data_IF_983881295300
#
_entry.id   IF_983881295300
#
_cell.length_a   1.000
_cell.length_b   1.000
_cell.length_c   1.000
_cell.angle_alpha   90.00
_cell.angle_beta   90.00
_cell.angle_gamma   90.00
#
_symmetry.space_group_name_H-M   'P 1'
#
loop_
_entity.id
_entity.type
_entity.pdbx_description
1 polymer ?
#
# COMPACT_ATOMS: atom_id res chain seq x y z
N UNK A 1 2.34 -1.08 18.04
CA UNK A 1 1.55 -0.95 17.11
C UNK A 1 1.62 -0.32 15.94
N UNK A 2 1.24 -0.43 14.67
CA UNK A 2 1.64 -0.28 13.51
C UNK A 2 1.23 1.48 13.60
N UNK A 3 2.28 2.08 13.42
CA UNK A 3 1.76 3.68 13.80
C UNK A 3 0.87 4.19 12.46
N UNK A 4 0.38 5.21 13.47
CA UNK A 4 -0.79 5.94 12.78
C UNK A 4 -0.81 7.65 12.11
N UNK A 5 -1.13 8.28 11.19
CA UNK A 5 -0.75 9.12 10.75
C UNK A 5 -2.03 9.84 10.43
N UNK A 6 -2.93 10.70 11.21
CA UNK A 6 -3.47 11.28 10.21
C UNK A 6 -3.06 12.56 9.06
N UNK A 7 -3.14 12.30 7.89
CA UNK A 7 -2.73 12.70 6.60
C UNK A 7 -3.22 13.70 6.14
N UNK A 8 -4.77 13.82 6.09
CA UNK A 8 -5.86 14.63 6.00
C UNK A 8 -6.52 15.08 7.03
N UNK A 9 -7.43 15.89 7.39
CA UNK A 9 -8.31 15.99 8.36
C UNK A 9 -9.20 14.54 8.08
N UNK A 10 -9.63 13.85 9.30
CA UNK A 10 -10.37 13.08 9.34
C UNK A 10 -9.60 11.97 8.33
N UNK A 11 -8.69 11.65 8.05
CA UNK A 11 -8.25 10.77 7.41
C UNK A 11 -6.79 10.43 7.56
N UNK A 12 -6.96 8.83 8.20
CA UNK A 12 -5.41 8.24 9.08
C UNK A 12 -5.24 6.83 7.86
N UNK A 13 -3.58 7.11 7.96
CA UNK A 13 -2.91 6.06 7.07
C UNK A 13 -2.41 4.93 8.10
N UNK A 14 -1.80 4.11 7.88
CA UNK A 14 -0.95 3.45 8.74
C UNK A 14 -1.92 2.02 9.57
N UNK A 15 -1.17 1.63 10.07
CA UNK A 15 -1.85 0.52 10.89
C UNK A 15 -2.71 -0.31 10.59
N UNK A 16 -4.45 -0.50 10.34
CA UNK A 16 -5.42 -1.15 9.94
C UNK A 16 -6.35 -0.25 9.43
N UNK A 17 -5.73 1.17 9.11
CA UNK A 17 -6.44 2.66 7.96
C UNK A 17 -6.36 1.38 6.59
N UNK A 18 -7.25 1.81 5.89
CA UNK A 18 -7.13 2.09 4.43
C UNK A 18 -6.19 2.66 3.80
N UNK A 19 -5.65 2.16 2.94
CA UNK A 19 -4.81 3.17 2.09
C UNK A 19 -5.20 4.59 1.79
N UNK A 20 -4.16 5.16 1.47
CA UNK A 20 -4.51 6.29 1.12
C UNK A 20 -4.26 6.51 -0.43
N UNK A 21 -5.29 6.84 -1.28
CA UNK A 21 -4.78 7.35 -2.92
C UNK A 21 -4.57 8.13 -3.39
N UNK A 22 -3.57 8.47 -3.88
CA UNK A 22 -3.09 9.83 -4.44
C UNK A 22 -3.42 9.65 -5.96
N UNK A 23 -3.97 10.52 -6.94
CA UNK A 23 -4.17 10.50 -8.29
C UNK A 23 -3.06 11.91 -8.60
N UNK A 24 -2.58 11.74 -8.89
CA UNK A 24 -1.14 12.43 -9.15
C UNK A 24 -1.40 13.02 -10.67
N UNK A 25 -2.13 14.20 -10.86
CA UNK A 25 -2.29 14.71 -12.18
C UNK A 25 -0.96 15.48 -13.06
N UNK A 26 0.03 15.81 -11.82
CA UNK A 26 1.37 16.46 -11.93
C UNK A 26 1.20 17.44 -13.18
N UNK A 27 1.80 17.59 -14.31
CA UNK A 27 1.52 18.70 -15.43
C UNK A 27 0.68 17.76 -16.48
N UNK A 28 -0.45 16.82 -16.71
CA UNK A 28 -0.78 15.92 -17.37
C UNK A 28 -1.83 16.80 -17.88
N UNK A 29 -2.35 18.04 -17.20
CA UNK A 29 -3.35 19.34 -17.75
C UNK A 29 -3.11 20.06 -18.26
N UNK A 30 -1.80 19.88 -18.98
CA UNK A 30 -1.80 20.52 -20.25
C UNK A 30 -1.53 22.36 -19.66
N UNK A 31 -1.26 22.91 -19.17
CA UNK A 31 -1.75 24.31 -18.80
C UNK A 31 -3.21 24.71 -19.06
N UNK A 32 -3.71 23.90 -18.92
CA UNK A 32 -5.41 24.10 -19.33
C UNK A 32 -6.67 23.65 -17.78
N UNK A 33 -6.75 24.90 -17.80
CA UNK A 33 -7.39 24.67 -16.40
C UNK A 33 -8.98 23.90 -16.21
N UNK A 34 -9.52 23.82 -17.35
CA UNK A 34 -10.89 22.95 -17.47
C UNK A 34 -10.02 21.83 -17.30
N UNK A 35 -9.55 21.15 -18.27
CA UNK A 35 -8.33 19.82 -17.83
C UNK A 35 -8.36 19.67 -16.81
N UNK A 36 -7.38 20.36 -16.17
CA UNK A 36 -7.80 20.52 -14.58
C UNK A 36 -8.63 20.11 -13.47
N UNK A 37 -9.77 20.56 -13.44
CA UNK A 37 -10.89 20.29 -13.14
C UNK A 37 -11.02 18.87 -13.33
N UNK A 38 -11.48 18.64 -14.90
CA UNK A 38 -11.86 17.56 -15.69
C UNK A 38 -10.96 16.27 -14.62
N UNK A 39 -9.33 16.29 -14.42
CA UNK A 39 -9.30 15.33 -13.95
C UNK A 39 -9.61 15.18 -12.42
N UNK A 40 -9.36 16.41 -11.56
CA UNK A 40 -10.13 16.23 -10.67
C UNK A 40 -11.10 15.78 -10.08
N UNK A 41 -12.46 15.51 -10.85
CA UNK A 41 -13.57 15.20 -11.01
C UNK A 41 -13.27 13.51 -11.21
N UNK A 42 -12.57 13.58 -12.32
CA UNK A 42 -12.28 12.36 -12.38
C UNK A 42 -11.54 10.98 -11.22
N UNK A 43 -10.94 11.60 -10.64
CA UNK A 43 -10.22 11.24 -9.54
C UNK A 43 -11.01 10.81 -8.51
N UNK A 44 -11.59 12.00 -8.49
CA UNK A 44 -12.77 12.13 -7.45
C UNK A 44 -13.84 10.26 -7.51
N UNK A 45 -14.52 10.73 -8.76
CA UNK A 45 -15.40 9.43 -9.41
C UNK A 45 -14.99 8.09 -9.57
N UNK A 46 -13.48 8.22 -9.81
CA UNK A 46 -12.62 6.63 -9.55
C UNK A 46 -12.41 5.99 -8.01
N UNK A 47 -12.73 7.09 -6.63
CA UNK A 47 -12.30 6.98 -5.84
C UNK A 47 -11.16 7.11 -4.68
N UNK A 48 -10.40 7.95 -5.62
CA UNK A 48 -9.09 8.60 -4.94
C UNK A 48 -9.52 8.99 -3.90
N UNK A 49 -8.61 9.49 -2.93
CA UNK A 49 -8.45 9.93 -1.99
C UNK A 49 -8.29 11.64 -1.69
N UNK A 50 -7.15 11.82 -2.81
CA UNK A 50 -6.42 13.13 -3.25
C UNK A 50 -6.26 13.45 -4.86
N UNK A 51 -6.55 14.35 -5.01
CA UNK A 51 -5.80 15.10 -6.60
C UNK A 51 -4.51 15.81 -6.10
N UNK A 52 -3.48 15.78 -6.83
CA UNK A 52 -2.03 15.94 -6.67
C UNK A 52 -1.39 16.84 -8.14
N UNK A 53 -0.88 17.79 -7.74
CA UNK A 53 -0.41 18.65 -8.78
C UNK A 53 1.05 18.93 -8.67
N UNK A 54 1.64 19.60 -9.03
CA UNK A 54 3.29 20.16 -9.21
C UNK A 54 3.47 21.49 -9.08
N UNK A 55 3.84 22.23 -7.96
CA UNK A 55 4.39 23.40 -7.83
C UNK A 55 5.72 23.52 -7.93
N UNK A 56 6.07 24.51 -8.94
CA UNK A 56 7.33 25.10 -9.33
C UNK A 56 7.07 26.65 -9.27
N UNK A 57 8.39 27.25 -8.68
CA UNK A 57 8.66 28.93 -8.97
C UNK A 57 9.98 28.88 -9.28
N UNK A 58 9.93 29.04 -10.88
CA UNK A 58 10.83 28.03 -11.90
C UNK A 58 12.43 29.10 -11.78
N UNK A 59 12.23 30.46 -11.27
CA UNK A 59 13.55 31.14 -11.12
C UNK A 59 14.26 30.60 -9.54
N UNK A 60 13.55 29.73 -9.08
CA UNK A 60 13.91 29.11 -7.62
C UNK A 60 13.95 27.67 -7.43
N UNK A 61 13.58 26.93 -8.96
CA UNK A 61 13.91 25.72 -8.74
C UNK A 61 15.10 25.44 -9.86
N UNK A 62 15.44 26.11 -11.09
CA UNK A 62 16.38 26.47 -12.33
C UNK A 62 17.15 27.56 -12.12
N UNK A 63 18.29 27.05 -12.41
CA UNK A 63 19.28 28.30 -12.95
C UNK A 63 18.66 28.63 -14.36
N UNK A 64 19.68 29.93 -14.75
CA UNK A 64 19.30 30.31 -16.33
C UNK A 64 19.79 29.40 -17.16
N UNK A 65 21.01 28.48 -16.97
CA UNK A 65 21.30 27.67 -18.31
C UNK A 65 20.48 26.53 -18.29
N UNK A 66 19.46 26.04 -17.19
CA UNK A 66 18.81 25.05 -17.39
C UNK A 66 17.32 25.80 -18.60
N UNK A 67 16.46 26.96 -17.54
CA UNK A 67 15.63 27.39 -18.29
C UNK A 67 16.31 27.86 -20.32
N UNK A 68 16.92 28.37 -19.88
CA UNK A 68 17.48 28.77 -21.81
C UNK A 68 17.73 27.39 -22.41
N UNK A 69 17.96 25.88 -21.62
CA UNK A 69 18.08 24.54 -22.88
C UNK A 69 17.56 24.42 -23.72
N UNK A 70 17.47 24.44 -25.00
CA UNK A 70 16.84 23.85 -25.87
C UNK A 70 16.26 22.79 -25.85
N UNK A 71 14.70 22.84 -26.09
CA UNK A 71 13.92 21.59 -25.77
C UNK A 71 13.37 21.11 -27.12
N UNK A 72 13.64 19.71 -27.74
CA UNK A 72 13.33 19.86 -28.74
C UNK A 72 12.75 18.49 -28.92
N UNK A 73 11.83 17.95 -27.63
CA UNK A 73 11.09 16.87 -27.92
C UNK A 73 9.62 16.92 -28.45
N UNK A 74 9.19 16.34 -28.81
CA UNK A 74 8.04 16.31 -29.19
C UNK A 74 6.43 16.45 -28.41
N UNK A 75 7.20 16.67 -27.32
CA UNK A 75 6.24 17.09 -26.63
C UNK A 75 6.13 18.40 -25.87
N UNK A 76 7.48 19.42 -25.95
CA UNK A 76 7.83 20.33 -25.86
C UNK A 76 6.44 21.42 -26.51
N UNK A 77 6.13 22.56 -25.33
CA UNK A 77 5.28 23.62 -25.72
C UNK A 77 6.23 25.53 -26.00
N UNK A 78 7.34 25.07 -25.68
CA UNK A 78 8.76 25.82 -26.68
C UNK A 78 9.49 25.87 -27.14
N UNK A 79 10.19 26.47 -27.09
CA UNK A 79 12.11 26.04 -27.94
C UNK A 79 12.47 26.09 -26.89
N UNK A 80 12.84 25.88 -25.59
CA UNK A 80 13.28 26.23 -24.29
C UNK A 80 12.50 25.23 -23.23
N UNK A 81 13.11 24.51 -22.45
CA UNK A 81 12.63 23.80 -20.86
C UNK A 81 12.21 24.93 -20.63
N UNK A 82 12.68 26.15 -20.40
CA UNK A 82 11.95 27.36 -19.75
C UNK A 82 10.15 27.60 -20.12
N UNK A 83 10.12 28.08 -21.47
CA UNK A 83 9.60 27.84 -21.90
C UNK A 83 7.98 27.13 -21.45
N UNK A 84 8.24 25.67 -22.11
CA UNK A 84 8.03 24.24 -21.99
C UNK A 84 7.61 24.46 -20.40
N UNK A 85 7.98 24.42 -19.24
CA UNK A 85 7.46 24.94 -18.25
C UNK A 85 7.11 25.49 -17.64
N UNK A 86 7.37 27.17 -18.48
CA UNK A 86 6.21 28.39 -17.96
C UNK A 86 4.62 27.68 -18.19
N UNK A 87 4.68 27.33 -19.76
CA UNK A 87 3.27 26.48 -20.33
C UNK A 87 2.43 26.12 -19.14
N UNK A 88 3.43 25.21 -18.68
CA UNK A 88 2.52 24.05 -17.39
C UNK A 88 2.66 24.60 -16.37
N UNK A 89 3.05 25.49 -16.24
CA UNK A 89 3.13 26.32 -14.51
C UNK A 89 2.27 26.87 -14.01
N UNK A 90 1.19 26.71 -13.47
CA UNK A 90 -0.56 27.23 -12.84
C UNK A 90 -0.01 28.44 -12.16
N UNK A 91 -0.55 29.60 -12.12
CA UNK A 91 -0.64 30.89 -11.61
C UNK A 91 -1.08 30.37 -9.92
N UNK A 92 -0.26 31.14 -8.68
CA UNK A 92 -1.12 31.08 -7.31
C UNK A 92 -2.82 31.47 -7.65
N UNK A 93 -2.94 32.31 -8.20
CA UNK A 93 -4.76 32.39 -8.31
C UNK A 93 -5.35 31.06 -8.66
N UNK A 94 -4.87 30.66 -9.66
CA UNK A 94 -5.39 29.38 -10.46
C UNK A 94 -5.26 28.15 -9.26
N UNK A 95 -4.12 27.41 -8.71
CA UNK A 95 -4.32 26.82 -7.28
C UNK A 95 -5.05 26.97 -6.81
N UNK A 96 -5.45 28.23 -6.04
CA UNK A 96 -6.74 28.63 -5.14
C UNK A 96 -7.81 28.26 -5.95
N UNK A 97 -8.16 28.08 -6.78
CA UNK A 97 -9.22 28.44 -7.91
C UNK A 97 -9.61 26.47 -7.93
N UNK A 98 -8.54 25.71 -8.28
CA UNK A 98 -8.37 24.25 -8.18
C UNK A 98 -8.63 23.61 -6.83
N UNK A 99 -7.93 24.57 -5.69
CA UNK A 99 -8.50 23.84 -4.67
C UNK A 99 -9.50 24.40 -3.97
N UNK A 100 -10.94 24.93 -3.95
CA UNK A 100 -11.82 25.85 -4.09
C UNK A 100 -12.89 24.36 -4.87
N UNK A 101 -12.58 24.10 -5.82
CA UNK A 101 -13.18 23.35 -6.66
C UNK A 101 -13.03 21.84 -6.40
N UNK A 102 -12.07 21.45 -5.83
CA UNK A 102 -11.73 20.33 -5.09
C UNK A 102 -12.42 20.24 -3.39
N UNK A 103 -12.77 21.16 -2.76
CA UNK A 103 -13.13 21.18 -1.96
C UNK A 103 -14.89 21.06 -2.17
N UNK A 104 -15.04 21.87 -2.75
CA UNK A 104 -16.72 21.74 -3.72
C UNK A 104 -17.18 20.38 -3.91
N UNK A 105 -16.27 19.77 -4.59
CA UNK A 105 -16.74 18.16 -4.66
C UNK A 105 -16.18 16.81 -3.90
N UNK A 106 -15.39 17.32 -2.70
CA UNK A 106 -15.39 16.60 -1.84
C UNK A 106 -14.07 15.44 -1.64
N UNK A 107 -13.14 16.31 -2.58
CA UNK A 107 -11.76 14.90 -2.50
C UNK A 107 -10.54 16.14 -1.99
N UNK A 108 -9.51 15.91 -1.40
CA UNK A 108 -8.43 16.14 -1.09
C UNK A 108 -7.71 17.09 -2.28
N UNK A 109 -7.05 17.98 -2.16
CA UNK A 109 -5.97 18.74 -2.80
C UNK A 109 -4.72 18.69 -2.28
N UNK A 110 -3.31 18.83 -3.32
CA UNK A 110 -2.35 18.90 -2.48
C UNK A 110 -1.09 18.91 -3.67
N UNK A 111 0.18 19.77 -3.64
CA UNK A 111 0.60 19.43 -4.83
C UNK A 111 2.29 19.35 -4.16
N UNK A 112 2.78 18.64 -4.86
CA UNK A 112 4.38 18.74 -4.56
C UNK A 112 5.18 19.75 -4.88
N UNK A 113 5.75 20.99 -3.69
CA UNK A 113 6.75 22.15 -3.51
C UNK A 113 7.69 22.10 -4.53
N UNK A 114 8.20 21.88 -5.38
CA UNK A 114 9.30 21.42 -6.02
C UNK A 114 10.34 22.41 -6.32
N UNK A 115 10.44 24.05 -5.02
CA UNK A 115 11.46 24.71 -4.53
C UNK A 115 10.88 24.79 -3.34
N UNK A 116 11.47 26.01 -2.54
CA UNK A 116 11.26 26.51 -1.20
C UNK A 116 10.04 27.36 -1.30
N UNK A 117 9.57 28.33 -2.30
CA UNK A 117 9.28 29.10 -2.57
C UNK A 117 7.50 28.62 -2.97
N UNK A 118 7.51 27.17 -3.92
CA UNK A 118 6.28 26.54 -3.86
C UNK A 118 5.85 26.08 -3.02
N UNK A 119 7.12 25.58 -1.46
CA UNK A 119 6.32 25.31 -0.51
C UNK A 119 5.75 26.26 0.48
N UNK A 120 6.68 27.66 0.49
CA UNK A 120 5.88 28.58 1.10
C UNK A 120 4.02 29.13 0.49
N UNK A 121 4.22 29.07 -0.70
CA UNK A 121 2.82 29.25 -1.46
C UNK A 121 2.29 27.86 -0.69
N UNK A 122 2.41 26.82 -0.77
CA UNK A 122 1.37 25.63 -0.26
C UNK A 122 1.11 25.82 0.95
N UNK A 123 2.13 26.05 1.62
CA UNK A 123 1.50 26.12 3.22
C UNK A 123 0.46 27.87 3.56
N UNK A 124 0.91 28.57 2.57
CA UNK A 124 0.10 29.83 2.64
C UNK A 124 -1.72 29.41 2.05
N UNK A 125 -1.63 28.25 0.94
CA UNK A 125 -2.89 27.68 0.50
C UNK A 125 -3.56 26.78 1.25
N UNK A 126 -2.69 26.33 3.11
CA UNK A 126 -3.22 25.74 3.86
C UNK A 126 -3.45 23.96 3.13
N UNK A 127 -2.58 23.47 2.39
CA UNK A 127 -2.61 22.33 1.61
C UNK A 127 -2.73 21.21 3.12
N UNK A 128 -3.41 19.94 2.80
CA UNK A 128 -2.75 18.65 3.95
C UNK A 128 -1.96 18.48 4.35
N UNK A 129 -1.50 18.18 3.21
CA UNK A 129 0.06 17.74 3.83
C UNK A 129 1.20 18.22 2.68
N UNK A 130 2.43 18.12 2.87
CA UNK A 130 3.47 18.55 2.04
C UNK A 130 3.25 17.27 1.31
N UNK A 131 3.68 16.99 -0.16
CA UNK A 131 4.26 16.13 -0.97
C UNK A 131 5.90 16.55 -1.08
N UNK A 132 6.99 15.90 -0.86
CA UNK A 132 8.19 15.98 -1.64
C UNK A 132 8.27 15.12 -3.03
N UNK A 133 8.97 15.57 -3.35
CA UNK A 133 9.10 14.75 -4.81
C UNK A 133 10.66 14.02 -4.62
N UNK A 134 11.07 12.60 -5.42
CA UNK A 134 12.19 12.09 -5.75
C UNK A 134 13.36 13.14 -5.57
N UNK A 135 13.16 14.17 -6.73
CA UNK A 135 14.06 15.30 -6.66
C UNK A 135 14.61 16.07 -5.50
N UNK A 136 14.03 16.17 -4.50
CA UNK A 136 14.48 17.17 -3.52
C UNK A 136 14.34 16.43 -2.31
N UNK A 137 14.21 14.70 -2.41
CA UNK A 137 14.87 14.05 -0.99
C UNK A 137 16.23 14.30 -0.59
N UNK A 138 16.98 14.44 -1.33
CA UNK A 138 18.41 14.79 -0.65
C UNK A 138 18.74 15.73 -0.90
N UNK A 139 17.57 17.10 -0.48
CA UNK A 139 17.98 18.43 -0.44
C UNK A 139 17.33 19.04 1.36
N UNK A 140 18.31 18.65 1.71
CA UNK A 140 18.80 18.59 3.04
C UNK A 140 18.19 20.25 3.66
N UNK A 141 18.58 21.24 3.26
CA UNK A 141 17.78 22.26 3.49
C UNK A 141 16.40 22.51 3.64
N UNK A 142 15.74 22.30 2.22
CA UNK A 142 14.97 22.04 2.04
C UNK A 142 14.00 21.30 2.93
N UNK A 143 14.24 20.00 3.33
CA UNK A 143 13.24 19.01 4.15
C UNK A 143 13.55 19.83 5.39
N UNK A 144 14.34 20.50 5.96
CA UNK A 144 14.63 20.82 7.25
C UNK A 144 13.75 21.86 7.57
N UNK A 145 13.26 22.98 7.04
CA UNK A 145 12.50 23.67 6.56
C UNK A 145 10.74 23.66 6.30
N UNK A 146 10.86 22.84 5.18
CA UNK A 146 9.65 22.03 5.23
C UNK A 146 9.13 21.38 6.47
N UNK A 147 9.84 20.29 6.86
CA UNK A 147 9.36 19.77 8.27
C UNK A 147 8.73 20.70 9.60
N UNK A 148 10.22 21.98 9.64
CA UNK A 148 9.75 23.09 10.87
C UNK A 148 7.87 23.54 10.51
N UNK A 149 7.31 23.31 9.85
CA UNK A 149 5.92 24.44 9.26
C UNK A 149 4.71 22.73 9.67
N UNK A 150 5.62 21.95 10.37
CA UNK A 150 4.57 21.29 11.03
C UNK A 150 3.17 20.59 10.40
N UNK A 151 3.18 20.65 9.38
CA UNK A 151 2.09 19.67 8.48
C UNK A 151 2.63 18.42 8.13
N UNK A 152 1.43 17.45 7.65
CA UNK A 152 2.32 16.04 7.32
C UNK A 152 3.06 16.02 6.31
N UNK A 153 3.99 15.12 6.15
CA UNK A 153 5.09 15.26 4.95
C UNK A 153 4.90 13.66 4.13
N UNK A 154 4.57 13.39 2.79
CA UNK A 154 4.69 12.22 2.24
C UNK A 154 6.01 12.32 1.12
N UNK A 155 7.24 12.01 1.04
CA UNK A 155 8.13 11.76 1.10
C UNK A 155 9.15 10.56 -0.13
N UNK A 156 9.06 11.07 -1.36
CA UNK A 156 9.23 9.90 -2.23
C UNK A 156 10.78 9.60 -2.21
N UNK A 157 11.25 8.09 -2.40
CA UNK A 157 12.90 7.79 -2.26
C UNK A 157 13.36 7.49 -3.41
N UNK A 158 12.65 7.91 -5.04
CA UNK A 158 13.30 7.85 -5.92
C UNK A 158 14.56 8.19 -6.19
N UNK A 159 15.97 7.69 -6.92
CA UNK A 159 16.97 8.28 -7.39
C UNK A 159 18.00 8.25 -5.75
N UNK A 160 17.09 7.77 -4.39
CA UNK A 160 18.21 7.69 -3.88
C UNK A 160 18.58 6.48 -3.05
N UNK A 161 19.75 6.54 -2.56
CA UNK A 161 19.87 5.19 -1.31
C UNK A 161 19.71 4.50 -0.28
N UNK A 162 19.53 3.99 0.10
CA UNK A 162 19.18 3.43 1.61
C UNK A 162 19.47 3.98 2.85
N UNK A 163 21.27 5.04 2.38
CA UNK A 163 21.56 5.83 3.46
C UNK A 163 21.09 7.53 3.37
N UNK A 164 20.56 7.62 2.17
CA UNK A 164 20.31 8.69 2.14
C UNK A 164 18.61 9.19 3.07
N UNK A 165 17.82 7.58 2.82
CA UNK A 165 16.86 7.72 3.45
C UNK A 165 17.18 7.38 5.04
N UNK A 166 18.07 7.40 5.18
CA UNK A 166 18.11 7.05 6.94
C UNK A 166 18.82 8.86 7.51
N UNK A 167 19.40 9.27 6.62
CA UNK A 167 19.82 10.72 6.46
C UNK A 167 18.31 11.41 7.02
N UNK A 168 17.57 11.42 5.66
CA UNK A 168 16.52 12.15 5.05
C UNK A 168 15.52 11.71 6.67
N UNK A 169 15.18 10.44 7.25
CA UNK A 169 14.81 10.25 9.01
C UNK A 169 15.64 11.09 9.87
N UNK A 170 16.41 10.82 10.18
CA UNK A 170 17.29 11.76 11.01
C UNK A 170 17.14 12.78 11.18
N UNK A 171 16.88 13.63 10.00
CA UNK A 171 16.78 15.38 9.56
C UNK A 171 15.32 15.42 10.00
N UNK A 172 13.95 14.40 9.85
CA UNK A 172 12.60 14.95 9.59
C UNK A 172 12.26 14.83 10.77
N UNK A 173 12.22 13.51 11.76
CA UNK A 173 11.68 12.96 12.46
C UNK A 173 11.63 13.57 13.66
N UNK A 174 12.82 14.43 14.54
CA UNK A 174 12.60 15.43 15.24
C UNK A 174 12.12 16.49 15.17
N UNK A 175 11.93 16.74 13.81
CA UNK A 175 11.38 18.35 13.37
C UNK A 175 10.05 18.46 13.46
N UNK A 176 9.04 17.40 12.76
CA UNK A 176 8.02 16.49 12.23
C UNK A 176 7.98 14.92 12.34
N UNK A 177 7.31 14.57 13.62
CA UNK A 177 7.14 13.31 13.73
C UNK A 177 5.95 12.67 12.62
N UNK A 178 5.09 13.01 12.31
CA UNK A 178 3.98 13.50 11.29
C UNK A 178 4.68 13.10 9.25
N UNK A 179 5.32 12.03 9.01
CA UNK A 179 5.52 11.92 7.89
C UNK A 179 5.12 10.45 7.44
N UNK A 180 5.62 10.15 6.33
CA UNK A 180 6.07 8.51 6.19
C UNK A 180 6.38 8.69 4.25
N UNK A 181 7.40 7.48 4.35
CA UNK A 181 7.96 7.32 3.34
C UNK A 181 7.37 6.77 1.87
N UNK A 182 7.82 7.08 0.99
CA UNK A 182 7.52 6.42 -0.06
C UNK A 182 7.94 5.92 -1.14
N UNK A 183 8.39 4.25 -1.01
CA UNK A 183 9.33 3.63 -2.12
C UNK A 183 8.85 3.93 -3.84
N UNK A 184 10.02 4.42 -4.38
CA UNK A 184 9.84 4.88 -5.58
C UNK A 184 10.87 4.67 -6.46
N UNK A 185 10.41 4.14 -7.63
CA UNK A 185 11.76 4.37 -8.93
C UNK A 185 11.28 5.39 -9.79
N UNK A 186 12.10 6.21 -10.09
CA UNK A 186 12.18 7.46 -11.10
C UNK A 186 11.76 6.94 -12.71
N UNK A 187 11.22 6.17 -13.01
CA UNK A 187 11.39 5.68 -14.59
C UNK A 187 10.21 5.57 -14.96
N UNK A 188 10.01 6.27 -16.32
CA UNK A 188 8.68 6.53 -16.69
C UNK A 188 8.45 6.20 -18.18
N UNK A 189 7.86 4.81 -18.85
CA UNK A 189 7.48 4.56 -17.54
C UNK A 189 8.17 3.21 -16.77
N UNK A 190 8.26 2.43 -15.80
CA UNK A 190 9.23 1.76 -14.96
C UNK A 190 8.79 0.15 -15.28
N UNK A 191 9.67 -0.21 -15.42
CA UNK A 191 10.00 -1.99 -16.06
C UNK A 191 9.72 -2.85 -14.60
N UNK A 192 8.70 -4.04 -14.81
CA UNK A 192 8.76 -4.44 -13.36
C UNK A 192 9.58 -4.87 -12.50
N UNK A 193 10.63 -5.14 -13.17
CA UNK A 193 12.36 -5.60 -12.34
C UNK A 193 12.70 -4.69 -11.65
N UNK A 194 12.70 -3.49 -12.00
CA UNK A 194 13.08 -2.52 -11.54
C UNK A 194 11.81 -1.73 -10.03
N UNK A 195 10.95 -2.34 -10.19
CA UNK A 195 10.05 -1.94 -9.21
C UNK A 195 10.41 -2.07 -7.35
N UNK A 196 11.43 -3.52 -7.34
CA UNK A 196 12.01 -3.44 -6.14
C UNK A 196 10.73 -2.93 -5.00
N UNK A 197 9.82 -4.23 -5.25
CA UNK A 197 8.90 -3.35 -4.41
C UNK A 197 9.05 -4.29 -2.50
N UNK A 198 10.19 -5.36 -2.59
CA UNK A 198 10.91 -5.63 -1.01
C UNK A 198 11.41 -4.68 -0.70
N UNK A 199 11.80 -3.14 -1.15
CA UNK A 199 12.39 -2.51 -0.56
C UNK A 199 11.21 -1.81 0.78
N UNK A 200 9.89 -1.72 0.29
CA UNK A 200 8.74 -1.28 1.31
C UNK A 200 9.15 -2.10 2.86
N UNK A 201 9.02 -3.35 2.55
CA UNK A 201 9.47 -4.23 3.55
C UNK A 201 10.42 -4.06 4.34
N UNK A 202 11.80 -3.65 3.74
CA UNK A 202 13.33 -3.24 4.73
C UNK A 202 12.70 -1.45 5.02
N UNK A 203 12.03 -0.91 4.70
CA UNK A 203 11.53 0.61 4.91
C UNK A 203 10.59 0.41 6.53
N UNK A 204 10.00 -0.49 6.40
CA UNK A 204 9.42 -1.10 7.30
C UNK A 204 10.01 -1.37 8.32
N UNK A 205 10.94 -2.18 8.59
CA UNK A 205 11.89 -3.02 9.53
C UNK A 205 12.90 -1.40 9.82
N UNK A 206 13.46 -0.61 8.87
CA UNK A 206 14.04 0.74 9.69
C UNK A 206 13.72 1.32 10.19
N UNK A 207 12.53 1.91 9.32
CA UNK A 207 11.54 3.20 9.98
C UNK A 207 9.99 2.67 10.48
N UNK A 208 10.14 1.40 11.48
CA UNK A 208 9.34 1.09 12.48
C UNK A 208 8.21 1.91 13.14
N UNK A 209 8.18 2.95 13.07
CA UNK A 209 7.50 4.29 13.45
C UNK A 209 6.90 5.34 12.30
N UNK A 210 6.90 5.14 11.38
CA UNK A 210 6.47 5.83 10.08
C UNK A 210 5.58 5.39 9.19
N UNK A 211 4.56 5.68 8.66
CA UNK A 211 3.71 4.67 7.76
C UNK A 211 4.97 4.81 6.54
N UNK A 212 4.97 3.42 5.94
CA UNK A 212 5.30 3.05 4.51
C UNK A 212 4.65 2.85 3.28
N UNK A 213 4.73 3.57 2.08
CA UNK A 213 3.75 4.11 1.06
C UNK A 213 4.68 3.04 -0.41
N UNK A 214 4.30 3.67 -1.71
CA UNK A 214 4.10 3.02 -2.54
C UNK A 214 4.39 4.34 -3.96
N UNK A 215 4.97 4.91 -4.50
CA UNK A 215 4.77 5.77 -5.60
C UNK A 215 5.05 5.17 -7.28
N UNK A 216 4.22 4.91 -7.74
CA UNK A 216 4.27 3.88 -8.59
C UNK A 216 4.54 4.55 -10.06
N UNK A 217 5.28 4.14 -11.06
CA UNK A 217 5.68 4.61 -12.75
C UNK A 217 5.59 3.53 -13.48
N UNK A 218 5.09 2.32 -13.46
CA UNK A 218 4.56 1.14 -13.85
C UNK A 218 3.78 1.34 -14.79
N UNK A 219 3.67 0.56 -15.63
CA UNK A 219 2.32 0.52 -16.70
C UNK A 219 1.26 -0.60 -16.11
N UNK A 220 -0.04 -0.40 -16.21
CA UNK A 220 -1.05 -1.15 -15.27
C UNK A 220 -1.07 -1.15 -13.48
N UNK A 221 -1.58 -1.67 -13.25
CA UNK A 221 -2.01 -1.46 -11.71
C UNK A 221 -1.47 -2.85 -10.80
N UNK A 222 -0.98 -4.02 -11.14
CA UNK A 222 -0.29 -5.14 -10.43
C UNK A 222 0.36 -4.75 -9.78
N UNK A 223 1.45 -4.17 -10.15
CA UNK A 223 2.34 -3.76 -9.14
C UNK A 223 2.01 -2.94 -7.93
N UNK A 224 1.36 -1.87 -7.95
CA UNK A 224 0.90 -0.71 -7.13
C UNK A 224 0.12 -1.58 -6.32
N UNK A 225 -1.20 -2.88 -6.76
CA UNK A 225 -1.54 -3.52 -5.50
C UNK A 225 -0.82 -4.30 -5.02
N UNK A 226 0.23 -5.17 -5.36
CA UNK A 226 1.23 -5.78 -4.99
C UNK A 226 1.90 -5.65 -3.68
N UNK A 227 2.44 -3.38 -3.81
CA UNK A 227 2.46 -2.74 -2.90
C UNK A 227 1.59 -2.75 -1.84
N UNK A 228 0.77 -2.77 -1.72
CA UNK A 228 -0.51 -2.70 -0.53
C UNK A 228 -0.47 -3.82 -0.16
N UNK A 229 -0.54 -5.15 -0.73
CA UNK A 229 -0.10 -6.48 -0.24
C UNK A 229 1.12 -6.69 0.45
N UNK A 230 2.17 -5.84 -0.18
CA UNK A 230 3.23 -6.06 1.12
C UNK A 230 3.37 -4.75 1.93
N UNK A 231 2.08 -4.07 2.23
CA UNK A 231 1.87 -3.17 3.53
C UNK A 231 1.64 -1.92 2.99
N UNK A 232 1.87 -1.27 2.06
CA UNK A 232 1.76 0.12 1.59
C UNK A 232 0.86 0.55 2.20
N UNK A 233 0.36 1.82 2.92
CA UNK A 233 -0.62 2.95 3.53
C UNK A 233 -1.03 3.47 2.62
N UNK A 234 0.04 4.03 1.68
CA UNK A 234 0.17 5.59 0.84
C UNK A 234 0.77 4.90 -0.10
N UNK A 235 -0.39 5.23 -1.41
CA UNK A 235 -0.27 4.93 -3.07
C UNK A 235 -0.56 5.98 -3.62
N UNK A 236 0.52 6.23 -4.49
CA UNK A 236 0.51 7.33 -5.54
C UNK A 236 0.69 7.07 -7.03
N UNK A 237 -0.34 7.40 -7.81
CA UNK A 237 -0.18 6.98 -9.77
C UNK A 237 -0.30 8.04 -10.16
N UNK A 238 0.44 8.80 -11.26
CA UNK A 238 -0.05 9.35 -12.24
C UNK A 238 -1.32 9.07 -12.90
N UNK A 239 -1.99 9.79 -13.94
CA UNK A 239 -3.82 9.89 -13.73
C UNK A 239 -3.20 10.56 -15.10
N UNK A 240 -4.31 10.25 -16.01
CA UNK A 240 -4.42 10.86 -17.57
C UNK A 240 -5.94 10.97 -17.95
N UNK A 241 -6.42 11.85 -18.71
CA UNK A 241 -7.70 11.39 -19.85
C UNK A 241 -7.53 10.70 -20.42
N UNK A 242 -5.91 10.59 -21.53
CA UNK A 242 -6.01 10.24 -22.52
C UNK A 242 -4.33 9.88 -22.84
N UNK A 243 -3.62 9.02 -22.71
CA UNK A 243 -2.33 8.55 -22.88
C UNK A 243 -1.80 8.77 -23.86
N UNK A 244 -2.68 8.82 -25.47
CA UNK A 244 -2.18 9.25 -26.51
C UNK A 244 -1.81 11.56 -26.68
N UNK A 245 -2.45 11.58 -25.53
CA UNK A 245 -2.00 13.28 -25.30
C UNK A 245 -0.47 13.67 -25.44
N UNK A 246 -0.69 15.01 -25.81
CA UNK A 246 1.04 15.71 -25.77
C UNK A 246 1.63 15.79 -24.16
N UNK A 247 2.37 15.25 -23.97
CA UNK A 247 3.04 15.29 -22.63
C UNK A 247 3.86 13.75 -21.77
N UNK A 248 5.02 14.15 -21.19
CA UNK A 248 5.94 12.71 -20.94
C UNK A 248 5.41 12.38 -20.09
N UNK A 249 4.37 11.96 -19.18
CA UNK A 249 4.07 11.59 -18.06
C UNK A 249 2.70 10.69 -18.65
N UNK A 250 2.20 10.86 -19.46
CA UNK A 250 0.51 10.26 -20.16
C UNK A 250 1.11 8.96 -20.08
N UNK A 251 2.26 8.45 -21.11
CA UNK A 251 2.45 7.31 -21.15
C UNK A 251 2.41 6.02 -20.02
N UNK A 252 2.81 6.68 -19.42
CA UNK A 252 2.80 6.10 -17.58
C UNK A 252 1.69 6.51 -16.47
N UNK A 253 0.71 6.95 -16.63
CA UNK A 253 -0.31 7.30 -16.56
C UNK A 253 -1.61 6.61 -16.89
N UNK A 254 -2.39 6.29 -15.18
CA UNK A 254 -3.45 5.69 -15.09
C UNK A 254 -4.84 6.54 -16.20
N UNK A 255 -5.44 6.06 -17.21
CA UNK A 255 -6.66 6.57 -17.45
C UNK A 255 -7.55 5.71 -16.41
N UNK A 256 -8.87 7.08 -16.74
CA UNK A 256 -10.30 6.37 -15.40
C UNK A 256 -10.82 5.29 -15.19
N UNK A 257 -10.42 4.40 -16.40
CA UNK A 257 -10.73 3.32 -15.93
C UNK A 257 -9.81 2.17 -15.59
N UNK A 258 -8.80 2.69 -15.84
CA UNK A 258 -7.47 1.72 -14.79
C UNK A 258 -7.56 2.77 -13.43
N UNK A 259 -7.53 3.91 -13.19
CA UNK A 259 -7.61 4.50 -12.03
C UNK A 259 -8.86 3.67 -10.90
N UNK A 260 -9.96 3.51 -11.42
CA UNK A 260 -11.39 2.79 -10.63
C UNK A 260 -10.91 1.49 -10.85
N UNK A 261 -10.20 0.22 -11.66
CA UNK A 261 -9.69 -0.84 -11.03
C UNK A 261 -8.65 -0.40 -10.40
N UNK A 262 -7.92 0.28 -10.23
CA UNK A 262 -6.47 0.17 -9.11
C UNK A 262 -7.45 0.26 -7.94
N UNK A 263 -8.51 1.33 -7.85
CA UNK A 263 -9.17 1.69 -6.09
C UNK A 263 -9.96 0.54 -5.63
N UNK A 264 -11.13 -0.27 -6.70
CA UNK A 264 -11.42 -1.44 -6.19
C UNK A 264 -10.44 -2.32 -6.08
N UNK A 265 -9.51 -2.56 -6.64
CA UNK A 265 -8.70 -3.98 -6.76
C UNK A 265 -7.86 -3.57 -4.89
N UNK A 266 -7.33 -2.37 -4.54
CA UNK A 266 -6.78 -2.18 -3.52
C UNK A 266 -7.88 -2.82 -2.26
N UNK A 267 -9.25 -1.85 -2.23
CA UNK A 267 -10.13 -2.24 -1.68
C UNK A 267 -10.44 -3.86 -1.32
N UNK A 268 -10.26 -3.83 -2.42
CA UNK A 268 -10.26 -5.86 -2.20
C UNK A 268 -9.38 -6.76 -1.32
N UNK A 269 -8.04 -6.27 -2.28
CA UNK A 269 -7.14 -7.05 -1.26
C UNK A 269 -7.03 -6.54 0.45
N UNK A 270 -7.10 -5.34 0.41
CA UNK A 270 -7.12 -4.78 1.93
C UNK A 270 -8.31 -5.83 2.56
N UNK A 271 -9.17 -6.05 2.19
CA UNK A 271 -10.36 -6.84 3.36
C UNK A 271 -10.07 -8.71 2.72
N UNK A 272 -8.82 -9.00 1.77
CA UNK A 272 -8.61 -10.10 1.56
C UNK A 272 -7.24 -10.68 2.66
N UNK A 273 -6.24 -9.71 3.11
CA UNK A 273 -5.41 -9.68 4.13
C UNK A 273 -5.78 -10.17 4.90
N UNK A 274 -6.79 -10.01 5.72
CA UNK A 274 -7.17 -10.46 6.54
C UNK A 274 -6.39 -10.74 8.25
N UNK A 275 -6.83 -11.73 8.67
CA UNK A 275 -5.67 -11.99 10.04
C UNK A 275 -4.71 -12.67 9.89
N UNK A 276 -3.75 -12.48 10.55
CA UNK A 276 -2.39 -13.33 10.33
C UNK A 276 -2.60 -15.10 11.37
N UNK A 277 -3.90 -14.99 11.84
CA UNK A 277 -4.38 -16.41 12.59
C UNK A 277 -4.37 -17.23 11.49
N UNK A 278 -3.91 -18.73 11.39
CA UNK A 278 -4.63 -19.53 10.90
C UNK A 278 -5.64 -20.47 11.80
N UNK A 279 -6.52 -20.72 11.49
CA UNK A 279 -7.76 -21.56 11.91
C UNK A 279 -8.54 -21.94 11.25
N UNK A 280 -9.22 -23.11 11.66
CA UNK A 280 -10.81 -23.13 10.71
C UNK A 280 -11.80 -22.18 10.66
N UNK A 281 -12.03 -22.07 9.44
CA UNK A 281 -12.91 -21.12 9.36
C UNK A 281 -14.81 -21.64 9.63
N UNK A 282 -15.63 -20.43 9.93
CA UNK A 282 -16.90 -21.41 9.91
C UNK A 282 -17.55 -21.60 8.11
N UNK A 283 -17.08 -21.00 7.54
CA UNK A 283 -17.10 -21.57 5.81
C UNK A 283 -16.67 -22.96 5.52
N UNK A 284 -15.80 -23.11 6.19
CA UNK A 284 -15.11 -24.62 6.38
C UNK A 284 -15.82 -25.72 6.72
N UNK A 285 -16.33 -25.85 7.83
CA UNK A 285 -17.12 -26.81 8.61
C UNK A 285 -17.62 -27.85 7.95
N UNK A 286 -18.75 -27.32 6.34
CA UNK A 286 -19.32 -28.67 5.96
C UNK A 286 -18.55 -29.09 5.18
N UNK A 287 -17.29 -28.52 4.46
CA UNK A 287 -16.20 -29.49 4.21
C UNK A 287 -15.72 -30.26 4.88
N UNK A 288 -15.32 -29.95 6.34
CA UNK A 288 -14.55 -30.50 7.29
C UNK A 288 -15.61 -31.87 7.75
N UNK A 289 -16.50 -31.16 7.98
CA UNK A 289 -17.31 -32.79 8.58
C UNK A 289 -17.82 -33.59 7.12
N UNK A 290 -17.74 -33.03 6.04
CA UNK A 290 -18.09 -34.34 5.22
C UNK A 290 -16.26 -34.97 5.13
N UNK A 291 -15.02 -34.21 4.56
CA UNK A 291 -13.96 -35.03 4.10
C UNK A 291 -12.78 -35.10 5.55
N UNK A 292 -13.03 -34.18 6.24
CA UNK A 292 -12.49 -34.53 7.96
C UNK A 292 -12.02 -35.99 8.48
N UNK A 293 -11.00 -36.22 8.70
CA UNK A 293 -10.74 -37.48 8.95
C UNK A 293 -10.47 -37.62 10.59
N UNK A 294 -10.59 -38.94 10.71
CA UNK A 294 -10.38 -39.38 12.28
C UNK A 294 -9.49 -40.64 12.35
N UNK A 295 -8.89 -40.79 13.59
CA UNK A 295 -8.03 -42.41 13.53
C UNK A 295 -9.22 -43.37 13.45
N UNK A 296 -8.63 -44.33 13.24
CA UNK A 296 -9.89 -45.60 12.49
C UNK A 296 -8.80 -46.95 12.95
N UNK A 297 -9.22 -47.45 13.69
CA UNK A 297 -8.88 -48.94 13.70
C UNK A 297 -8.51 -50.14 12.57
N UNK A 298 -6.97 -49.82 12.16
CA UNK A 298 -6.91 -50.80 11.18
C UNK A 298 -7.08 -52.61 11.64
N UNK A 299 -7.41 -52.51 11.95
CA UNK A 299 -7.53 -54.14 12.77
C UNK A 299 -8.03 -54.19 14.13
N UNK A 300 -8.89 -55.16 14.44
CA UNK A 300 -9.92 -55.54 15.74
C UNK A 300 -8.79 -55.09 16.58
N UNK A 301 -9.62 -54.29 18.11
CA UNK A 301 -8.52 -53.62 19.03
C UNK A 301 -9.32 -54.57 20.36
N UNK A 302 -9.18 -55.83 21.19
CA UNK A 302 -10.06 -55.81 22.20
C UNK A 302 -9.65 -55.00 23.48
N UNK A 303 -10.72 -54.85 23.87
CA UNK A 303 -10.92 -53.88 25.54
C UNK A 303 -9.26 -54.51 26.50
N UNK A 304 -8.65 -53.23 26.94
CA UNK A 304 -7.73 -53.60 27.71
C UNK A 304 -6.08 -53.41 26.67
N UNK A 305 -6.68 -53.67 25.63
CA UNK A 305 -5.12 -53.78 24.79
C UNK A 305 -4.55 -52.43 24.87
N UNK A 306 -2.89 -52.20 24.89
CA UNK A 306 -2.26 -51.05 24.94
C UNK A 306 -2.30 -50.93 23.38
N UNK A 307 -2.40 -49.79 22.62
CA UNK A 307 -2.38 -49.55 21.30
C UNK A 307 -0.86 -48.80 20.82
N UNK A 308 -0.99 -49.65 19.75
CA UNK A 308 0.28 -49.72 18.93
C UNK A 308 0.00 -48.44 17.30
N UNK A 309 0.56 -47.98 17.14
CA UNK A 309 0.32 -47.34 15.63
C UNK A 309 0.24 -47.92 14.61
N UNK A 310 0.75 -49.88 14.71
CA UNK A 310 0.21 -50.68 13.17
C UNK A 310 -1.04 -51.08 13.41
N UNK A 311 -2.11 -50.63 14.94
CA UNK A 311 -3.46 -51.08 14.93
C UNK A 311 -3.61 -49.84 14.49
N UNK A 312 -3.58 -48.44 14.17
CA UNK A 312 -4.13 -47.52 13.62
C UNK A 312 -3.81 -47.22 12.50
N UNK A 313 -5.14 -46.34 11.80
CA UNK A 313 -5.17 -46.07 10.59
C UNK A 313 -6.00 -44.45 10.30
N UNK A 314 -5.89 -43.95 9.72
CA UNK A 314 -6.43 -42.43 9.42
C UNK A 314 -7.23 -42.61 8.00
N UNK A 315 -8.85 -41.97 8.48
CA UNK A 315 -9.96 -42.51 7.32
C UNK A 315 -10.90 -41.54 7.36
N UNK A 316 -11.43 -41.11 6.44
CA UNK A 316 -12.87 -40.48 6.90
C UNK A 316 -14.12 -41.05 7.53
N UNK A 317 -13.98 -40.97 8.82
CA UNK A 317 -14.39 -41.49 10.12
C UNK A 317 -15.88 -41.23 10.25
N UNK A 318 -17.30 -41.50 10.35
CA UNK A 318 -18.59 -41.25 10.81
C UNK A 318 -18.96 -42.51 12.13
N UNK A 319 -19.38 -42.26 13.39
CA UNK A 319 -19.13 -40.47 13.95
C UNK A 319 -17.61 -40.05 13.74
N UNK A 320 -17.40 -39.10 13.71
CA UNK A 320 -16.33 -37.94 14.06
C UNK A 320 -15.66 -38.90 15.38
N UNK A 321 -14.59 -39.69 15.53
CA UNK A 321 -13.69 -39.51 16.35
C UNK A 321 -12.77 -38.51 17.09
N UNK A 322 -11.29 -39.14 17.69
CA UNK A 322 -9.82 -38.42 17.38
C UNK A 322 -9.44 -37.92 16.18
N UNK A 323 -8.99 -37.01 16.21
CA UNK A 323 -8.52 -36.16 15.07
C UNK A 323 -7.07 -36.91 14.60
N UNK A 324 -6.68 -36.87 13.40
CA UNK A 324 -5.99 -37.52 12.99
C UNK A 324 -4.27 -36.81 13.56
N UNK A 325 -4.28 -35.63 13.92
CA UNK A 325 -2.94 -35.08 14.47
C UNK A 325 -2.69 -35.78 15.65
N UNK A 326 -3.91 -36.33 16.77
CA UNK A 326 -3.31 -36.60 17.78
C UNK A 326 -3.36 -38.43 17.86
N UNK A 327 -2.97 -39.06 16.24
CA UNK A 327 -2.79 -40.45 16.80
C UNK A 327 -1.14 -40.94 17.15
N UNK A 328 -0.48 -40.07 17.15
CA UNK A 328 0.66 -40.35 18.03
C UNK A 328 0.71 -40.30 19.38
N UNK A 329 -0.48 -39.21 20.31
CA UNK A 329 -0.98 -39.15 21.23
C UNK A 329 -1.67 -40.36 21.78
N UNK A 330 -2.17 -41.46 20.77
CA UNK A 330 -3.23 -42.42 21.42
C UNK A 330 -1.84 -44.16 21.88
N UNK A 331 -0.77 -43.98 21.10
CA UNK A 331 0.06 -44.95 21.21
C UNK A 331 -0.10 -45.18 22.58
N UNK A 332 0.45 -46.07 23.20
CA UNK A 332 0.51 -46.57 24.70
C UNK A 332 -0.33 -46.29 25.55
N UNK A 333 -1.73 -45.89 25.14
CA UNK A 333 -2.84 -45.44 25.81
C UNK A 333 -4.14 -47.10 25.74
N UNK A 334 -4.03 -47.66 26.48
CA UNK A 334 -5.30 -48.43 27.35
C UNK A 334 -6.32 -48.21 26.20
N UNK A 335 -7.18 -49.53 25.16
CA UNK A 335 -8.18 -49.38 25.31
C UNK A 335 -9.37 -50.01 26.07
N UNK A 336 -10.64 -49.25 26.47
CA UNK A 336 -11.79 -48.99 27.22
C UNK A 336 -12.81 -49.63 27.26
N UNK A 337 -13.01 -50.23 25.75
CA UNK A 337 -13.61 -50.90 24.96
C UNK A 337 -12.94 -51.47 23.84
N UNK A 338 -13.65 -52.88 23.14
CA UNK A 338 -13.49 -53.19 22.35
C UNK A 338 -13.95 -52.40 21.14
N UNK A 339 -13.11 -52.56 20.36
CA UNK A 339 -13.29 -51.39 18.81
C UNK A 339 -13.11 -52.37 17.85
N UNK A 340 -13.98 -52.66 16.74
CA UNK A 340 -14.02 -53.42 15.54
C UNK A 340 -12.86 -52.77 14.29
N UNK A 341 -12.59 -53.73 13.72
CA UNK A 341 -11.65 -53.22 12.18
C UNK A 341 -12.30 -51.97 11.99
N UNK A 342 -12.18 -50.76 11.13
CA UNK A 342 -12.76 -49.82 10.33
C UNK A 342 -13.29 -49.07 10.78
N UNK A 343 -14.11 -49.20 12.51
CA UNK A 343 -14.42 -48.49 13.67
C UNK A 343 -13.82 -47.04 13.78
N UNK A 344 -13.93 -45.81 13.96
CA UNK A 344 -13.67 -44.77 14.00
C UNK A 344 -12.93 -45.02 16.03
N UNK A 345 -11.95 -44.47 16.44
CA UNK A 345 -11.57 -44.63 17.93
C UNK A 345 -11.95 -42.81 17.98
N UNK A 346 -13.06 -43.36 18.99
CA UNK A 346 -13.75 -42.29 19.95
C UNK A 346 -13.17 -41.78 20.84
N UNK A 347 -13.52 -40.61 21.85
CA UNK A 347 -12.82 -39.84 23.02
C UNK A 347 -13.11 -40.78 24.18
N UNK A 348 -14.04 -41.87 24.32
CA UNK A 348 -14.76 -42.40 25.15
C UNK A 348 -14.13 -43.39 25.21
N UNK A 349 -13.14 -44.32 24.18
CA UNK A 349 -12.96 -45.57 24.25
C UNK A 349 -11.45 -45.47 24.13
N UNK A 350 -10.82 -44.88 24.81
CA UNK A 350 -9.41 -44.87 24.92
C UNK A 350 -9.35 -44.21 26.34
N UNK A 351 -8.17 -44.37 27.18
CA UNK A 351 -7.91 -44.02 28.44
C UNK A 351 -7.30 -42.49 28.18
N UNK A 352 -7.63 -41.83 28.83
CA UNK A 352 -7.41 -40.27 28.85
C UNK A 352 -6.46 -40.13 30.19
N UNK A 353 -5.03 -39.76 30.34
CA UNK A 353 -4.27 -39.63 31.77
C UNK A 353 -4.34 -38.28 31.54
N UNK A 354 -5.78 -37.12 31.42
CA UNK A 354 -5.31 -36.24 31.45
C UNK A 354 -6.38 -35.31 32.24
N UNK A 355 -5.83 -35.52 33.72
CA UNK A 355 -6.53 -34.48 34.38
C UNK A 355 -6.52 -33.15 33.69
N UNK A 356 -7.47 -32.83 32.85
CA UNK A 356 -8.17 -31.11 32.82
C UNK A 356 -8.08 -30.42 34.03
N UNK A 357 -6.45 -29.97 34.81
CA UNK A 357 -7.11 -28.73 35.56
C UNK A 357 -7.67 -27.20 34.78
N UNK A 358 -8.86 -26.99 35.03
CA UNK A 358 -9.51 -25.79 34.33
C UNK A 358 -8.81 -24.92 34.86
N UNK A 359 -7.93 -23.87 34.08
CA UNK A 359 -7.09 -22.58 34.44
C UNK A 359 -7.86 -21.85 33.25
#
# INVERSE_FOLDING_TARGET
MPLELELCPGRWVGGQHPCFIIAEIGQNHQGDLDIAKRMIRTAKECGADCAKFQKSELEFKFNRKALERPYTSKHSWGTTYGEHKRHLEFSHAQYKELQRYAQEIGIFFTASGMDEMAVEFLHELNVPFFKVGSGDTNNFPYLEKTAKKGRPMVISSGMQSMDTMKQVYQIVKPLNPNFCFLQCTSAYPLQPEDANLRVISEYQKLFPDIPIGYSGHETGIAISVAAVALGAKVLERHITLDKTWKGSDHSASLEPGELAELVRSVRLVERALGSPTKQLLPCEMACNEKLGKSVVAKVRIPEGTVLTLDMLTVKVGEPKGYPPEDIFNLVGKKMLVTVEEDDTILEDSVENHSKKIKS
#
